data_IF_648479798076
#
_entry.id   IF_648479798076
#
_cell.length_a   1.000
_cell.length_b   1.000
_cell.length_c   1.000
_cell.angle_alpha   90.00
_cell.angle_beta   90.00
_cell.angle_gamma   90.00
#
_symmetry.space_group_name_H-M   'P 1'
#
loop_
_entity.id
_entity.type
_entity.pdbx_description
1 polymer ?
#
# COMPACT_ATOMS: atom_id res chain seq x y z
N UNK A 1 10.95 -19.17 21.16
CA UNK A 1 11.16 -17.79 21.32
C UNK A 1 10.30 -17.13 19.78
N UNK A 2 9.10 -16.97 19.94
CA UNK A 2 8.63 -16.29 19.14
C UNK A 2 8.65 -14.78 19.07
N UNK A 3 9.71 -14.17 17.86
CA UNK A 3 9.76 -13.18 17.21
C UNK A 3 8.14 -12.69 17.18
N UNK A 4 7.44 -11.77 18.66
CA UNK A 4 6.98 -10.63 18.24
C UNK A 4 7.03 -10.13 16.74
N UNK A 5 6.47 -10.53 15.69
CA UNK A 5 6.67 -9.22 14.61
C UNK A 5 5.71 -7.90 15.66
N UNK A 6 6.43 -6.97 16.11
CA UNK A 6 5.47 -5.82 15.73
C UNK A 6 4.84 -5.19 15.07
N UNK A 7 3.61 -5.43 14.54
CA UNK A 7 2.86 -4.68 13.57
C UNK A 7 2.82 -2.85 13.83
N UNK A 8 3.75 -2.49 13.28
CA UNK A 8 4.01 -0.96 13.50
C UNK A 8 2.92 -0.51 12.87
N UNK A 9 1.57 0.22 12.97
CA UNK A 9 1.12 0.31 12.70
C UNK A 9 1.65 2.03 12.16
N UNK A 10 1.54 2.62 10.56
CA UNK A 10 1.86 3.94 10.42
C UNK A 10 0.58 4.92 10.57
N UNK A 11 0.61 5.80 11.80
CA UNK A 11 -0.15 6.90 11.89
C UNK A 11 -0.20 7.90 11.29
N UNK A 12 -0.60 9.19 11.51
CA UNK A 12 -0.45 10.44 10.57
C UNK A 12 0.63 11.45 11.14
N UNK A 13 0.96 10.71 12.36
CA UNK A 13 2.32 11.64 12.76
C UNK A 13 3.49 10.32 12.37
N UNK A 14 3.39 9.28 12.30
CA UNK A 14 3.98 8.24 11.76
C UNK A 14 4.70 8.07 9.97
N UNK A 15 2.96 8.43 9.30
CA UNK A 15 3.57 8.91 8.09
C UNK A 15 4.73 10.26 7.80
N UNK A 16 4.24 11.15 8.73
CA UNK A 16 5.10 12.51 8.23
C UNK A 16 6.49 12.27 8.50
N UNK A 17 7.18 11.34 9.60
CA UNK A 17 8.36 11.04 9.72
C UNK A 17 8.67 9.88 9.14
N UNK A 18 8.24 9.11 8.28
CA UNK A 18 8.57 7.58 7.46
C UNK A 18 8.64 8.69 6.06
N UNK A 19 8.50 9.99 5.86
CA UNK A 19 8.69 10.36 4.20
C UNK A 19 9.72 11.22 4.28
N UNK A 20 9.95 11.42 5.61
CA UNK A 20 11.80 12.18 5.72
C UNK A 20 12.27 11.23 5.73
N UNK A 21 12.32 10.29 6.15
CA UNK A 21 13.19 9.07 6.50
C UNK A 21 14.26 8.31 5.53
N UNK A 22 15.33 7.97 5.83
CA UNK A 22 15.81 7.06 4.78
C UNK A 22 14.81 5.81 5.25
N UNK A 23 14.61 5.13 6.37
CA UNK A 23 13.83 3.90 6.47
C UNK A 23 12.50 3.90 5.21
N UNK A 24 11.79 4.95 5.57
CA UNK A 24 10.59 5.32 4.00
C UNK A 24 10.92 4.62 2.99
N UNK A 25 12.83 4.87 2.09
CA UNK A 25 13.15 4.47 1.08
C UNK A 25 13.74 2.61 1.42
N UNK A 26 13.41 2.09 2.15
CA UNK A 26 13.76 0.72 2.40
C UNK A 26 12.25 -0.34 2.89
N UNK A 27 11.08 0.34 3.45
CA UNK A 27 10.03 -0.37 3.49
C UNK A 27 10.11 -0.96 2.30
N UNK A 28 9.96 -2.38 2.58
CA UNK A 28 9.10 -3.42 1.45
C UNK A 28 8.18 -3.48 1.42
N UNK A 29 7.76 -3.42 2.82
CA UNK A 29 5.53 -3.20 2.75
C UNK A 29 5.46 -1.97 3.67
N UNK A 30 4.19 -1.66 3.48
CA UNK A 30 3.54 -0.23 4.51
C UNK A 30 2.17 -1.10 5.03
N UNK A 31 1.78 -1.12 6.13
CA UNK A 31 0.20 -1.47 6.84
C UNK A 31 -0.22 0.00 7.16
N UNK A 32 -1.44 -0.39 6.17
CA UNK A 32 -2.44 1.05 6.59
C UNK A 32 -4.12 0.19 6.70
N UNK A 33 -4.69 1.15 7.37
CA UNK A 33 -6.18 0.80 8.04
C UNK A 33 -6.66 1.01 6.38
N UNK A 34 -8.11 0.63 5.84
CA UNK A 34 -8.62 0.87 5.00
C UNK A 34 -9.03 1.82 4.94
N UNK A 35 -9.61 2.13 5.84
CA UNK A 35 -10.25 4.05 6.01
C UNK A 35 -9.39 4.93 5.69
N UNK A 36 -7.94 4.70 5.84
CA UNK A 36 -7.40 5.75 5.39
C UNK A 36 -6.41 5.53 4.22
N UNK A 37 -7.03 4.77 3.49
CA UNK A 37 -6.08 4.48 1.88
C UNK A 37 -6.22 5.58 1.19
N UNK A 38 -6.53 6.84 1.40
CA UNK A 38 -6.12 8.25 0.53
C UNK A 38 -4.46 8.64 0.76
N UNK A 39 -4.14 8.20 2.38
CA UNK A 39 -2.73 8.87 2.44
C UNK A 39 -2.10 7.92 1.14
N UNK A 40 -2.18 7.12 0.72
CA UNK A 40 -1.45 6.16 -0.11
C UNK A 40 -1.33 7.10 -1.44
N UNK A 41 -2.22 7.45 -2.13
CA UNK A 41 -2.02 9.04 -2.70
C UNK A 41 -1.57 9.92 -2.75
N UNK A 42 -1.36 10.08 -1.07
CA UNK A 42 -0.06 11.06 -0.94
C UNK A 42 1.20 10.88 -1.12
N UNK A 43 1.25 9.56 -0.27
CA UNK A 43 2.81 8.96 -0.46
C UNK A 43 3.18 8.98 -2.43
N UNK A 44 2.50 8.33 -2.97
CA UNK A 44 3.23 8.77 -4.43
C UNK A 44 2.89 10.12 -4.63
N UNK A 45 2.16 10.81 -4.48
CA UNK A 45 2.50 12.08 -4.76
C UNK A 45 3.59 13.15 -4.39
N UNK A 46 4.10 12.53 -3.07
CA UNK A 46 4.95 13.60 -2.39
C UNK A 46 6.34 12.76 -2.67
N UNK A 47 6.59 11.49 -2.41
CA UNK A 47 7.52 10.76 -3.27
C UNK A 47 8.10 10.45 -4.56
N UNK A 48 8.47 11.87 -5.18
CA UNK A 48 8.89 11.78 -6.63
C UNK A 48 9.98 10.64 -7.40
N UNK A 49 10.91 9.88 -6.29
CA UNK A 49 11.28 9.11 -6.87
C UNK A 49 10.88 7.56 -6.88
N UNK A 50 9.67 7.61 -6.36
CA UNK A 50 8.57 6.48 -5.86
C UNK A 50 8.49 5.48 -7.35
N UNK A 51 9.49 4.07 -7.23
CA UNK A 51 9.52 3.21 -8.56
C UNK A 51 8.39 1.93 -8.11
N UNK A 52 8.21 2.15 -6.72
CA UNK A 52 6.93 0.81 -6.43
C UNK A 52 6.63 1.23 -5.43
N UNK A 53 5.33 1.19 -4.54
CA UNK A 53 4.91 1.06 -3.31
C UNK A 53 3.69 -0.01 -3.24
N UNK A 54 4.31 -0.98 -2.35
CA UNK A 54 3.90 -2.50 -1.40
C UNK A 54 3.46 -1.70 -0.35
N UNK A 55 1.99 -2.51 -0.13
CA UNK A 55 1.53 -1.93 0.90
C UNK A 55 0.53 -3.40 1.19
N UNK A 56 -0.28 -3.30 2.38
CA UNK A 56 -1.58 -4.00 3.13
C UNK A 56 -2.62 -3.16 3.40
N UNK A 57 -3.59 -3.41 3.61
CA UNK A 57 -4.69 -3.31 3.95
C UNK A 57 -4.98 -4.15 5.45
N UNK A 58 -4.87 -4.03 6.43
CA UNK A 58 -5.10 -4.72 7.48
C UNK A 58 -6.81 -5.65 7.40
N UNK A 59 -7.83 -4.33 7.37
CA UNK A 59 -9.39 -4.80 7.32
C UNK A 59 -9.70 -4.90 5.89
N UNK A 60 -8.98 -5.43 5.38
CA UNK A 60 -9.05 -5.88 3.50
C UNK A 60 -9.91 -7.24 3.53
N UNK A 61 -10.74 -7.29 3.28
CA UNK A 61 -11.71 -8.61 3.36
C UNK A 61 -11.43 -9.67 2.24
N UNK A 62 -10.39 -8.93 0.98
CA UNK A 62 -9.51 -10.43 0.76
C UNK A 62 -9.18 -11.67 1.17
N UNK A 63 -9.68 -12.42 0.32
CA UNK A 63 -9.49 -13.90 0.96
C UNK A 63 -8.32 -14.69 -0.45
N UNK A 64 -8.04 -15.31 -0.10
CA UNK A 64 -7.37 -16.23 -0.92
C UNK A 64 -7.90 -17.51 -1.92
N UNK A 65 -8.92 -17.62 -1.04
CA UNK A 65 -9.81 -18.57 -1.29
C UNK A 65 -11.04 -18.28 -2.66
N UNK A 66 -10.90 -17.14 -3.12
CA UNK A 66 -11.84 -16.76 -3.99
C UNK A 66 -10.51 -16.48 -5.00
N UNK A 67 -10.27 -17.23 -6.42
CA UNK A 67 -10.20 -17.47 -7.38
C UNK A 67 -11.11 -16.78 -8.48
N UNK A 68 -10.09 -14.97 -8.28
CA UNK A 68 -10.97 -14.00 -9.16
C UNK A 68 -12.42 -13.42 -8.21
N UNK A 69 -12.19 -13.23 -7.31
CA UNK A 69 -13.11 -11.89 -7.00
C UNK A 69 -12.99 -11.13 -8.15
N UNK A 70 -14.11 -10.61 -9.15
CA UNK A 70 -14.03 -9.53 -10.30
C UNK A 70 -14.13 -8.09 -9.94
N UNK A 71 -13.96 -8.12 -8.03
CA UNK A 71 -14.18 -6.93 -7.81
C UNK A 71 -13.00 -6.55 -6.39
N UNK A 72 -12.03 -6.14 -6.57
CA UNK A 72 -11.50 -6.03 -5.70
C UNK A 72 -11.43 -4.11 -5.45
N UNK A 73 -12.09 -4.22 -5.04
CA UNK A 73 -12.53 -2.78 -5.12
C UNK A 73 -11.95 -1.84 -4.28
N UNK A 74 -10.89 -2.28 -3.39
CA UNK A 74 -9.12 -1.64 -3.31
C UNK A 74 -8.33 -1.14 -4.24
N UNK A 75 -7.87 -2.39 -5.29
CA UNK A 75 -7.51 -1.80 -6.55
C UNK A 75 -8.41 -0.97 -8.01
N UNK A 76 -9.85 -1.57 -7.70
CA UNK A 76 -10.51 -0.73 -8.63
C UNK A 76 -10.47 0.57 -8.32
N UNK A 77 -10.61 1.10 -7.11
CA UNK A 77 -10.67 2.66 -6.36
C UNK A 77 -9.44 3.11 -7.13
N UNK A 78 -8.03 2.55 -7.24
CA UNK A 78 -6.66 2.48 -6.97
C UNK A 78 -6.73 3.34 -8.64
N UNK A 79 -6.86 2.42 -9.22
CA UNK A 79 -7.09 2.54 -10.40
C UNK A 79 -7.61 3.71 -11.18
N UNK A 80 -8.96 4.02 -10.38
CA UNK A 80 -9.95 5.09 -11.35
C UNK A 80 -9.25 6.30 -10.26
N UNK A 81 -8.25 6.57 -9.18
CA UNK A 81 -7.80 7.52 -8.15
C UNK A 81 -6.77 7.43 -9.11
N UNK A 82 -5.71 6.60 -9.97
CA UNK A 82 -4.64 7.16 -10.32
C UNK A 82 -4.39 6.87 -11.69
N UNK A 83 -3.79 7.64 -12.54
CA UNK A 83 -3.42 7.82 -14.00
C UNK A 83 -2.90 6.54 -14.50
N UNK A 84 -3.49 6.17 -15.78
CA UNK A 84 -3.02 4.82 -16.23
C UNK A 84 -1.57 4.91 -16.11
N UNK A 85 -0.39 5.35 -15.93
CA UNK A 85 0.78 5.23 -16.21
C UNK A 85 1.39 4.74 -15.08
N UNK A 86 0.58 4.08 -14.18
CA UNK A 86 0.66 3.41 -13.13
C UNK A 86 0.01 2.28 -13.07
N UNK A 87 0.89 1.07 -12.37
CA UNK A 87 0.31 -0.20 -12.83
C UNK A 87 0.08 -0.78 -11.01
N UNK A 88 -1.39 -0.84 -11.50
CA UNK A 88 -1.86 -1.63 -9.85
C UNK A 88 -2.20 -3.07 -10.21
N UNK A 89 -1.44 -3.72 -8.86
CA UNK A 89 -1.74 -5.64 -8.55
C UNK A 89 -1.77 -5.83 -7.17
N UNK A 90 -2.50 -6.87 -7.22
CA UNK A 90 -2.54 -7.68 -6.09
C UNK A 90 -1.73 -8.93 -6.02
N UNK A 91 -0.81 -9.27 -4.94
CA UNK A 91 0.21 -9.81 -4.59
C UNK A 91 0.06 -10.63 -3.39
N UNK A 92 -0.03 -12.26 -3.54
CA UNK A 92 -0.41 -13.04 -2.84
C UNK A 92 -1.41 -12.24 -1.15
N UNK A 93 -2.70 -11.85 -1.87
CA UNK A 93 -3.63 -11.98 -1.07
C UNK A 93 -4.03 -10.74 -0.49
N UNK A 94 -3.22 -9.92 0.50
CA UNK A 94 -3.35 -9.34 1.31
C UNK A 94 -2.28 -7.79 0.70
N UNK A 95 -1.02 -7.96 -0.12
CA UNK A 95 -0.50 -7.14 -0.37
C UNK A 95 -0.78 -6.30 -2.15
N UNK A 96 -1.12 -5.26 -1.98
CA UNK A 96 -1.24 -4.59 -3.25
C UNK A 96 0.06 -3.99 -3.29
N UNK A 97 0.57 -3.72 -5.06
CA UNK A 97 1.86 -2.84 -5.30
C UNK A 97 1.27 -2.58 -6.14
N UNK A 98 1.84 -0.94 -6.41
CA UNK A 98 2.07 -0.18 -7.25
C UNK A 98 2.87 -0.06 -7.97
N UNK A 99 3.32 0.21 -8.97
CA UNK A 99 4.66 0.36 -9.96
C UNK A 99 3.86 1.97 -10.86
N UNK A 100 5.12 2.80 -10.10
CA UNK A 100 5.32 4.30 -10.54
C UNK A 100 6.35 4.31 -11.86
N UNK A 101 5.81 3.94 -13.01
CA UNK A 101 6.35 4.57 -14.45
C UNK A 101 6.17 5.86 -14.58
N UNK A 102 6.71 6.58 -13.75
CA UNK A 102 6.67 8.27 -14.19
C UNK A 102 8.36 8.53 -14.59
#
# INVERSE_FOLDING_TARGET
>A
SYHSRMNHYLNVTQYSLLTDSLLGRQCEVLLIHVENRTIILDLIHKMYNLRALNFACQDDNWTDNVSSHPNDELVEWLRNSLPETYSVSRHRSRLVRIWTNR
#
